data_IF_420071914394
#
_entry.id   IF_420071914394
#
_cell.length_a   1.000
_cell.length_b   1.000
_cell.length_c   1.000
_cell.angle_alpha   90.00
_cell.angle_beta   90.00
_cell.angle_gamma   90.00
#
_symmetry.space_group_name_H-M   'P 1'
#
loop_
_entity.id
_entity.type
_entity.pdbx_description
1 polymer ?
#
# COMPACT_ATOMS: atom_id res chain seq x y z
N UNK A 1 8.89 -15.18 -3.99
CA UNK A 1 7.92 -14.21 -4.39
C UNK A 1 7.06 -14.71 -5.46
N UNK A 2 5.88 -15.12 -5.55
CA UNK A 2 5.52 -15.63 -7.04
C UNK A 2 5.55 -14.80 -8.44
N UNK A 3 6.76 -14.54 -8.90
CA UNK A 3 6.91 -14.10 -10.34
C UNK A 3 6.09 -14.65 -11.26
N UNK A 4 5.68 -15.99 -11.19
CA UNK A 4 4.90 -16.71 -12.46
C UNK A 4 3.45 -16.22 -12.07
N UNK A 5 3.25 -15.69 -10.68
CA UNK A 5 1.46 -15.81 -10.46
C UNK A 5 1.53 -14.03 -11.54
N UNK A 6 -0.11 -14.31 -12.06
CA UNK A 6 -0.59 -12.79 -12.47
C UNK A 6 -1.23 -12.19 -11.69
N UNK A 7 -0.50 -10.76 -11.49
CA UNK A 7 -0.88 -9.95 -10.52
C UNK A 7 -2.46 -9.58 -10.36
N UNK A 8 -3.02 -9.53 -9.41
CA UNK A 8 -4.91 -9.68 -9.40
C UNK A 8 -4.95 -7.98 -8.74
N UNK A 9 -4.08 -7.04 -8.74
CA UNK A 9 -3.72 -5.86 -8.33
C UNK A 9 -5.00 -5.28 -9.17
N UNK A 10 -6.53 -4.29 -9.01
CA UNK A 10 -7.21 -3.97 -9.32
C UNK A 10 -8.46 -4.80 -9.96
N UNK A 11 -7.93 -6.31 -9.64
CA UNK A 11 -9.66 -7.38 -10.33
C UNK A 11 -10.29 -7.96 -8.93
N UNK A 12 -11.43 -7.47 -9.31
CA UNK A 12 -12.55 -7.97 -8.49
C UNK A 12 -12.43 -10.07 -8.96
N UNK A 13 -12.34 -10.56 -7.35
CA UNK A 13 -11.96 -11.57 -7.06
C UNK A 13 -13.28 -12.10 -5.99
N UNK A 14 -14.65 -11.19 -6.46
CA UNK A 14 -15.55 -12.00 -5.91
C UNK A 14 -16.20 -13.26 -6.02
N UNK A 15 -16.33 -12.98 -7.47
CA UNK A 15 -17.16 -14.48 -7.93
C UNK A 15 -15.89 -15.96 -7.67
N UNK A 16 -14.59 -15.75 -7.62
CA UNK A 16 -13.98 -16.78 -7.99
C UNK A 16 -13.65 -17.29 -6.47
N UNK A 17 -13.49 -15.65 -5.73
CA UNK A 17 -13.57 -16.24 -4.41
C UNK A 17 -14.54 -17.49 -3.67
N UNK A 18 -15.76 -16.83 -3.98
CA UNK A 18 -16.90 -18.01 -3.73
C UNK A 18 -16.75 -19.19 -3.95
N UNK A 19 -16.48 -19.58 -4.97
CA UNK A 19 -16.17 -21.13 -5.82
C UNK A 19 -15.20 -21.62 -4.84
N UNK A 20 -14.11 -20.47 -4.62
CA UNK A 20 -12.63 -21.59 -3.55
C UNK A 20 -13.27 -21.62 -2.54
N UNK A 21 -14.06 -21.00 -1.84
CA UNK A 21 -14.88 -21.27 -0.59
C UNK A 21 -15.89 -22.50 -0.47
N UNK A 22 -16.37 -22.91 -1.28
CA UNK A 22 -16.75 -24.82 -1.28
C UNK A 22 -15.85 -25.35 -0.75
N UNK A 23 -14.26 -25.30 -1.31
CA UNK A 23 -13.64 -26.45 -1.06
C UNK A 23 -12.53 -25.51 0.03
N UNK A 24 -12.47 -24.23 0.12
CA UNK A 24 -11.54 -23.53 1.17
C UNK A 24 -12.53 -22.89 1.87
N UNK A 25 -13.11 -23.06 3.05
CA UNK A 25 -13.63 -22.46 3.83
C UNK A 25 -13.29 -21.53 4.34
N UNK A 26 -12.26 -21.30 4.52
CA UNK A 26 -11.32 -19.81 5.67
C UNK A 26 -10.59 -19.27 3.95
N UNK A 27 -10.48 -19.58 2.99
CA UNK A 27 -9.87 -18.96 2.05
C UNK A 27 -10.37 -17.45 1.94
N UNK A 28 -9.13 -16.45 1.88
CA UNK A 28 -9.20 -15.09 1.94
C UNK A 28 -8.75 -14.54 0.91
N UNK A 29 -9.41 -13.80 -0.06
CA UNK A 29 -8.93 -13.26 -1.34
C UNK A 29 -8.18 -12.32 -0.82
N UNK A 30 -6.30 -11.93 -1.56
CA UNK A 30 -5.24 -10.77 -1.07
C UNK A 30 -5.14 -10.46 -2.51
N UNK A 31 -4.39 -9.26 -1.86
CA UNK A 31 -3.81 -8.36 -3.19
C UNK A 31 -4.44 -7.56 -4.21
N UNK A 32 -6.16 -7.61 -4.06
CA UNK A 32 -6.59 -7.06 -4.85
C UNK A 32 -6.05 -5.03 -5.18
N UNK A 33 -5.70 -4.96 -3.76
CA UNK A 33 -5.60 -3.45 -2.89
C UNK A 33 -4.06 -3.49 -3.18
N UNK A 34 -3.13 -4.19 -3.30
CA UNK A 34 -1.56 -3.82 -3.47
C UNK A 34 -1.61 -4.59 -2.34
N UNK A 35 -0.39 -3.83 -1.59
CA UNK A 35 0.01 -4.40 -0.20
C UNK A 35 -0.25 -3.36 1.17
N UNK A 36 -0.80 -2.23 0.71
CA UNK A 36 -1.42 -1.31 1.78
C UNK A 36 -2.70 -2.42 2.37
N UNK A 37 -3.49 -3.04 1.60
CA UNK A 37 -4.52 -4.30 1.96
C UNK A 37 -3.87 -4.99 2.65
N UNK A 38 -2.55 -5.65 2.64
CA UNK A 38 -1.72 -6.59 3.48
C UNK A 38 -1.82 -5.87 4.75
N UNK A 39 -0.84 -4.84 4.61
CA UNK A 39 -0.68 -3.49 6.19
C UNK A 39 -2.49 -3.90 7.09
N UNK A 40 -2.92 -3.80 6.46
CA UNK A 40 -4.66 -3.18 7.15
C UNK A 40 -4.76 -5.04 8.11
N UNK A 41 -4.47 -5.92 7.05
CA UNK A 41 -4.81 -7.57 8.12
C UNK A 41 -3.74 -7.63 9.01
N UNK A 42 -2.91 -6.81 9.01
CA UNK A 42 -1.53 -7.41 9.95
C UNK A 42 -1.92 -6.03 11.27
N UNK A 43 -2.38 -4.84 10.99
CA UNK A 43 -2.39 -3.97 12.11
C UNK A 43 -3.43 -3.95 12.62
N UNK A 44 -4.92 -5.10 12.36
CA UNK A 44 -5.98 -5.59 12.91
C UNK A 44 -5.76 -6.80 13.33
N UNK A 45 -4.41 -7.46 13.44
CA UNK A 45 -4.34 -8.38 14.14
C UNK A 45 -4.46 -9.78 13.67
N UNK A 46 -5.20 -9.77 12.57
CA UNK A 46 -6.07 -10.84 11.77
C UNK A 46 -4.65 -12.38 11.37
N UNK A 47 -3.80 -11.72 11.62
CA UNK A 47 -2.68 -12.42 10.85
C UNK A 47 -1.37 -12.37 11.51
N UNK A 48 -0.74 -12.67 12.63
CA UNK A 48 0.40 -12.95 13.52
C UNK A 48 1.18 -13.22 12.09
N UNK A 49 2.36 -12.77 12.03
CA UNK A 49 3.46 -13.43 11.44
C UNK A 49 4.50 -14.01 12.34
N UNK A 50 5.48 -14.60 11.93
CA UNK A 50 6.35 -15.63 11.69
C UNK A 50 7.39 -14.85 12.81
N UNK A 51 7.72 -15.18 14.73
CA UNK A 51 8.81 -14.47 15.34
C UNK A 51 9.88 -13.82 14.63
N UNK A 52 10.13 -14.38 13.48
CA UNK A 52 11.42 -13.89 13.02
C UNK A 52 11.14 -13.16 11.60
N UNK A 53 10.39 -12.27 11.31
CA UNK A 53 9.59 -11.59 10.38
C UNK A 53 10.01 -10.35 10.22
N UNK A 54 10.93 -9.74 9.57
CA UNK A 54 11.16 -8.35 9.79
C UNK A 54 9.94 -7.57 9.43
N UNK A 55 9.80 -6.39 10.07
CA UNK A 55 8.63 -5.36 9.90
C UNK A 55 8.20 -4.96 8.65
N UNK A 56 7.43 -5.88 8.38
CA UNK A 56 7.05 -5.78 6.38
C UNK A 56 6.24 -4.45 6.26
N UNK A 57 6.34 -3.46 7.37
CA UNK A 57 5.50 -2.54 7.17
C UNK A 57 5.91 -0.78 8.04
N UNK A 58 6.29 0.09 7.18
CA UNK A 58 6.98 0.72 7.64
C UNK A 58 6.62 2.23 8.14
N UNK A 59 4.94 1.88 8.66
CA UNK A 59 4.15 2.81 9.49
C UNK A 59 3.19 3.71 8.11
N UNK A 60 2.74 4.67 8.97
CA UNK A 60 2.09 5.16 7.90
C UNK A 60 2.17 6.98 7.50
N UNK A 61 2.55 7.36 6.08
CA UNK A 61 2.67 8.48 5.84
C UNK A 61 1.54 9.48 6.00
N UNK A 62 1.58 10.10 5.59
CA UNK A 62 0.55 11.68 5.91
C UNK A 62 -0.55 10.99 4.71
N UNK A 63 -0.17 10.22 3.31
CA UNK A 63 -1.42 9.82 2.68
C UNK A 63 -1.79 8.50 2.83
N UNK A 64 -1.45 7.54 3.61
CA UNK A 64 -1.79 6.13 4.18
C UNK A 64 -0.66 5.71 4.33
N UNK A 65 -0.67 4.51 4.07
CA UNK A 65 0.42 3.02 4.54
C UNK A 65 1.52 3.14 3.19
N UNK A 66 2.75 2.93 4.42
CA UNK A 66 3.65 2.58 3.68
C UNK A 66 4.23 1.44 3.50
N UNK A 67 3.81 1.11 2.77
CA UNK A 67 3.92 -0.59 2.03
C UNK A 67 4.66 -1.07 1.71
N UNK A 68 6.26 -0.68 1.62
CA UNK A 68 7.79 -1.41 1.25
C UNK A 68 8.41 -1.34 2.73
N UNK A 69 7.68 -2.00 3.84
CA UNK A 69 8.51 -2.22 4.99
C UNK A 69 10.19 -2.66 5.10
N UNK A 70 11.00 -1.57 5.38
CA UNK A 70 12.06 -2.98 5.37
C UNK A 70 13.15 -2.71 4.13
N UNK A 71 12.31 -2.22 2.79
CA UNK A 71 12.75 -1.76 1.48
C UNK A 71 13.59 -0.58 1.06
N UNK A 72 12.87 0.56 1.81
CA UNK A 72 12.96 2.05 2.22
C UNK A 72 13.66 2.66 3.15
N UNK A 73 14.57 3.39 3.20
CA UNK A 73 14.77 4.44 4.53
C UNK A 73 13.67 5.76 3.99
N UNK A 74 13.07 6.30 5.12
CA UNK A 74 12.19 7.57 5.17
C UNK A 74 13.77 8.52 5.64
N UNK A 75 14.05 9.65 5.66
CA UNK A 75 15.06 10.78 5.76
C UNK A 75 13.97 11.99 5.56
N UNK A 76 13.61 12.78 6.81
CA UNK A 76 12.78 14.08 6.56
C UNK A 76 13.55 14.97 6.56
N UNK A 77 13.86 16.09 6.14
CA UNK A 77 14.57 17.26 5.34
C UNK A 77 14.02 18.57 5.81
N UNK A 78 14.25 19.48 6.86
CA UNK A 78 13.50 20.71 7.17
C UNK A 78 15.02 21.70 7.50
N UNK A 79 14.57 23.09 6.91
CA UNK A 79 15.10 24.08 7.09
C UNK A 79 15.28 24.36 8.58
N UNK A 80 13.88 24.29 9.22
CA UNK A 80 13.89 25.12 10.40
C UNK A 80 14.52 23.88 11.43
N UNK A 81 14.93 22.64 11.55
CA UNK A 81 15.80 21.98 12.24
C UNK A 81 16.77 22.31 12.82
N UNK A 82 16.95 22.82 14.29
CA UNK A 82 18.12 23.47 14.77
C UNK A 82 19.68 21.99 14.77
N UNK A 83 20.42 22.72 14.91
CA UNK A 83 21.84 21.56 14.71
C UNK A 83 21.80 20.64 15.89
N UNK A 84 20.93 20.76 16.85
CA UNK A 84 20.82 19.69 18.02
C UNK A 84 19.12 19.32 18.33
N UNK A 85 18.47 19.19 17.63
CA UNK A 85 17.22 19.43 17.00
C UNK A 85 16.81 17.91 17.25
N UNK A 86 16.62 17.14 17.59
CA UNK A 86 16.02 15.52 17.49
C UNK A 86 14.83 15.28 17.56
N UNK A 87 13.84 16.28 17.66
CA UNK A 87 12.47 15.83 17.96
C UNK A 87 11.91 15.60 16.97
N UNK A 88 11.01 14.29 16.32
CA UNK A 88 10.03 14.07 15.06
C UNK A 88 9.51 15.98 14.57
N UNK A 89 10.11 16.28 13.50
CA UNK A 89 9.53 17.24 12.89
C UNK A 89 8.15 17.39 12.47
N UNK A 90 7.62 16.23 11.87
CA UNK A 90 6.45 15.59 11.76
C UNK A 90 6.40 15.26 10.07
N UNK A 91 5.16 15.09 9.57
CA UNK A 91 5.40 15.05 8.04
C UNK A 91 5.61 16.56 7.16
N UNK A 92 6.42 16.47 5.81
CA UNK A 92 5.79 17.58 5.07
C UNK A 92 4.62 18.14 4.55
N UNK A 93 4.39 19.56 5.30
CA UNK A 93 3.18 20.17 4.76
C UNK A 93 3.56 20.54 3.06
N UNK A 94 3.41 19.84 2.35
CA UNK A 94 3.17 20.12 0.65
C UNK A 94 2.15 21.53 0.65
N UNK A 95 2.75 22.58 -0.23
CA UNK A 95 1.86 23.29 -0.77
C UNK A 95 1.07 22.84 -1.51
N UNK A 96 -0.51 23.36 -1.69
CA UNK A 96 -1.99 22.86 -1.37
C UNK A 96 -1.64 22.66 -3.60
N UNK A 97 -1.11 23.13 -4.47
CA UNK A 97 -0.95 23.13 -5.78
C UNK A 97 0.50 22.05 -5.75
N UNK A 98 1.43 21.23 -5.19
CA UNK A 98 1.84 20.56 -5.32
C UNK A 98 1.46 19.18 -5.06
N UNK A 99 0.23 19.22 -4.32
CA UNK A 99 -0.31 17.47 -4.15
C UNK A 99 -1.36 17.45 -5.01
N UNK A 100 -1.02 15.83 -5.35
CA UNK A 100 -1.85 15.15 -6.30
C UNK A 100 -3.19 15.08 -6.07
N UNK A 101 -3.90 15.39 -7.43
CA UNK A 101 -5.43 15.21 -7.08
C UNK A 101 -6.02 14.68 -8.89
N UNK A 102 -6.78 14.02 -8.53
CA UNK A 102 -7.75 13.29 -9.42
C UNK A 102 -8.16 14.10 -10.20
N UNK A 103 -8.04 13.95 -11.85
CA UNK A 103 -7.43 14.98 -12.99
C UNK A 103 -9.38 14.62 -13.47
N UNK A 104 -10.09 12.97 -13.69
CA UNK A 104 -11.24 12.65 -14.07
C UNK A 104 -11.12 11.25 -13.40
N UNK A 105 -12.96 10.95 -13.50
CA UNK A 105 -13.64 9.46 -13.54
C UNK A 105 -13.89 8.55 -14.29
N UNK A 106 -13.29 9.39 -15.30
CA UNK A 106 -14.00 8.67 -17.11
C UNK A 106 -13.02 8.10 -16.75
N UNK A 107 -12.95 5.83 -17.62
CA UNK A 107 -12.31 5.50 -17.55
C UNK A 107 -11.39 5.84 -19.01
N UNK A 108 -12.11 6.58 -20.01
CA UNK A 108 -11.83 6.80 -21.09
C UNK A 108 -10.48 8.08 -20.97
N UNK A 109 -10.95 8.81 -20.16
CA UNK A 109 -10.08 9.99 -19.65
C UNK A 109 -8.90 10.20 -20.26
N UNK A 110 -8.57 10.71 -21.39
CA UNK A 110 -6.61 10.70 -21.95
C UNK A 110 -6.34 9.97 -23.12
N UNK A 111 -7.17 8.97 -23.17
CA UNK A 111 -7.31 7.85 -24.41
C UNK A 111 -6.24 7.25 -24.53
N UNK A 112 -5.01 6.90 -23.74
CA UNK A 112 -3.83 6.01 -24.43
C UNK A 112 -3.83 5.02 -25.33
N UNK A 113 -3.55 5.12 -26.31
CA UNK A 113 -3.74 3.64 -26.98
C UNK A 113 -2.40 2.92 -26.83
N UNK A 114 -3.14 1.60 -25.96
CA UNK A 114 -2.73 0.41 -26.22
C UNK A 114 -2.12 -0.64 -26.69
N UNK A 115 -0.83 -0.56 -27.50
CA UNK A 115 -0.51 -1.49 -28.32
C UNK A 115 -1.03 -3.14 -27.65
N UNK A 116 -1.75 -4.08 -28.40
CA UNK A 116 -2.06 -5.05 -28.04
C UNK A 116 -0.86 -5.78 -28.13
#
# INVERSE_FOLDING_TARGET
>A
MGHELTNPVGVDQSQVTERIRNHLPNYMPMGAGGMSEHQQHTDAGHMPGPANTLPMMAGKGPYGNLEMGGMFTIIKVRDSLGPDDFADPGWYQAPEQQIARRVSTDADFGNPVRRS
#
